data_IF_940419212945
#
_entry.id   IF_940419212945
#
_cell.length_a   1.000
_cell.length_b   1.000
_cell.length_c   1.000
_cell.angle_alpha   90.00
_cell.angle_beta   90.00
_cell.angle_gamma   90.00
#
_symmetry.space_group_name_H-M   'P 1'
#
loop_
_entity.id
_entity.type
_entity.pdbx_description
1 polymer ?
#
# COMPACT_ATOMS: atom_id res chain seq x y z
N UNK A 1 -70.00 -4.17 -52.15
CA UNK A 1 -67.99 -4.54 -52.00
C UNK A 1 -67.45 -4.06 -51.04
N UNK A 2 -66.70 -4.77 -50.43
CA UNK A 2 -66.33 -5.11 -48.97
C UNK A 2 -65.74 -3.96 -48.03
N UNK A 3 -66.06 -3.90 -47.15
CA UNK A 3 -66.11 -2.68 -46.31
C UNK A 3 -65.02 -3.92 -45.31
N UNK A 4 -63.64 -3.69 -44.88
CA UNK A 4 -63.11 -4.08 -43.95
C UNK A 4 -62.82 -3.82 -42.79
N UNK A 5 -62.98 -4.39 -41.49
CA UNK A 5 -63.02 -4.70 -40.14
C UNK A 5 -61.45 -4.20 -39.78
N UNK A 6 -61.12 -3.71 -38.66
CA UNK A 6 -59.69 -3.77 -37.94
C UNK A 6 -60.47 -3.15 -36.59
N UNK A 7 -60.27 -3.88 -35.03
CA UNK A 7 -59.61 -3.70 -34.08
C UNK A 7 -59.04 -3.21 -33.36
N UNK A 8 -59.86 -2.87 -32.07
CA UNK A 8 -59.35 -2.45 -30.79
C UNK A 8 -57.92 -2.90 -30.34
N UNK A 9 -56.83 -2.22 -29.61
CA UNK A 9 -55.91 -2.96 -28.96
C UNK A 9 -55.65 -1.71 -27.87
N UNK A 10 -55.76 -2.24 -27.15
CA UNK A 10 -55.70 -1.71 -25.63
C UNK A 10 -53.99 -0.53 -25.09
N UNK A 11 -54.25 0.14 -24.86
CA UNK A 11 -53.05 0.73 -23.96
C UNK A 11 -52.58 0.19 -22.64
N UNK A 12 -51.66 -0.81 -22.56
CA UNK A 12 -51.06 -1.08 -21.32
C UNK A 12 -49.45 0.12 -20.91
N UNK A 13 -49.80 0.81 -19.47
CA UNK A 13 -49.23 1.44 -18.92
C UNK A 13 -48.04 0.70 -18.49
N UNK A 14 -47.22 0.45 -17.98
CA UNK A 14 -45.67 -0.18 -17.83
C UNK A 14 -45.46 1.10 -16.97
N UNK A 15 -45.37 0.92 -15.60
CA UNK A 15 -45.11 1.68 -14.53
C UNK A 15 -43.49 0.56 -14.72
N UNK A 16 -42.29 1.59 -14.97
CA UNK A 16 -40.87 1.12 -14.32
C UNK A 16 -40.50 1.21 -13.01
N UNK A 17 -40.65 0.58 -12.18
CA UNK A 17 -40.38 0.39 -10.82
C UNK A 17 -38.74 0.25 -10.92
N UNK A 18 -37.93 1.89 -11.16
CA UNK A 18 -36.01 1.66 -11.07
C UNK A 18 -36.03 1.56 -9.84
N UNK A 19 -35.59 -0.19 -9.37
CA UNK A 19 -34.73 -0.57 -8.65
C UNK A 19 -33.18 0.15 -8.51
N UNK A 20 -33.48 0.99 -7.30
CA UNK A 20 -32.46 1.45 -7.36
C UNK A 20 -31.58 0.55 -6.28
N UNK A 21 -30.94 -0.11 -7.46
CA UNK A 21 -29.84 -1.24 -6.24
C UNK A 21 -28.49 -0.71 -5.91
N UNK A 22 -27.88 -0.84 -4.46
CA UNK A 22 -27.26 -0.10 -4.21
C UNK A 22 -25.75 -0.48 -4.88
N UNK A 23 -25.10 0.73 -6.01
CA UNK A 23 -24.12 0.57 -6.88
C UNK A 23 -23.11 -0.89 -5.47
N UNK A 24 -22.63 -1.55 -5.84
CA UNK A 24 -21.80 -2.47 -5.05
C UNK A 24 -20.39 -1.57 -5.39
N UNK A 25 -20.38 -1.13 -3.95
CA UNK A 25 -18.77 -0.37 -3.45
C UNK A 25 -17.93 -1.58 -4.17
N UNK A 26 -16.95 -0.92 -4.80
CA UNK A 26 -16.07 -2.06 -5.08
C UNK A 26 -15.11 -2.16 -4.18
N UNK A 27 -15.09 -3.18 -3.39
CA UNK A 27 -14.46 -3.50 -1.99
C UNK A 27 -12.79 -3.46 -2.30
N UNK A 28 -12.86 -2.60 -0.75
CA UNK A 28 -11.67 -1.56 -1.21
C UNK A 28 -10.24 -3.13 -0.78
N UNK A 29 -9.36 -2.60 -0.82
CA UNK A 29 -8.04 -3.57 -1.20
C UNK A 29 -6.75 -3.55 0.12
N UNK A 30 -6.37 -3.84 0.67
CA UNK A 30 -4.83 -3.54 1.18
C UNK A 30 -3.84 -4.06 0.82
N UNK A 31 -3.21 -3.33 0.30
CA UNK A 31 -2.13 -2.93 -0.50
C UNK A 31 -0.75 -2.67 0.80
N UNK A 32 0.02 -3.28 0.28
CA UNK A 32 1.41 -3.15 1.29
C UNK A 32 2.44 -2.00 0.15
N UNK A 33 2.13 -0.80 0.28
CA UNK A 33 3.03 0.41 -0.28
C UNK A 33 4.42 0.31 0.45
N UNK A 34 5.20 0.74 -0.75
CA UNK A 34 6.53 1.19 -0.39
C UNK A 34 6.82 2.20 -1.56
N UNK A 35 6.99 3.63 -1.06
CA UNK A 35 7.96 4.49 -1.85
C UNK A 35 9.05 5.15 -1.62
N UNK A 36 9.96 5.13 -2.79
CA UNK A 36 11.08 5.43 -1.93
C UNK A 36 11.62 6.25 -3.25
N UNK A 37 12.60 7.49 -2.90
CA UNK A 37 13.05 8.33 -3.91
C UNK A 37 14.76 7.47 -3.89
N UNK A 38 15.55 8.58 -5.18
CA UNK A 38 16.24 8.43 -5.77
C UNK A 38 17.79 8.29 -4.77
N UNK A 39 17.64 9.16 -3.55
CA UNK A 39 18.46 8.62 -2.65
C UNK A 39 17.97 7.72 -1.40
N UNK A 40 17.42 6.52 -1.50
CA UNK A 40 17.45 5.50 -0.88
C UNK A 40 16.13 5.83 0.08
N UNK A 41 15.86 7.53 0.04
CA UNK A 41 14.90 7.40 1.36
C UNK A 41 13.29 6.65 1.29
N UNK A 42 13.07 6.46 2.38
CA UNK A 42 11.47 5.87 1.94
C UNK A 42 10.67 7.19 2.50
N UNK A 43 9.75 6.96 1.43
CA UNK A 43 8.59 8.03 2.21
C UNK A 43 7.06 7.61 2.50
N UNK A 44 7.48 6.56 2.13
CA UNK A 44 6.10 5.57 2.45
C UNK A 44 6.63 4.17 2.59
N UNK A 45 6.30 3.53 4.19
CA UNK A 45 6.04 1.84 3.77
C UNK A 45 4.67 1.40 5.30
N UNK A 46 3.78 1.03 4.35
CA UNK A 46 2.25 0.78 5.21
C UNK A 46 1.78 -0.09 4.26
N UNK A 47 0.91 -0.75 4.52
CA UNK A 47 -0.75 -1.62 3.93
C UNK A 47 -1.65 -0.16 4.08
N UNK A 48 -2.16 0.05 2.42
CA UNK A 48 -3.11 0.99 2.49
C UNK A 48 -3.76 0.15 2.20
N UNK A 49 -5.27 0.65 2.07
CA UNK A 49 -6.71 0.08 1.31
C UNK A 49 -6.75 1.01 0.67
N UNK A 50 -7.13 0.63 -0.52
CA UNK A 50 -7.43 1.65 -1.85
C UNK A 50 -8.80 0.71 -2.50
N UNK A 51 -9.62 1.39 -3.08
CA UNK A 51 -10.40 1.33 -4.07
C UNK A 51 -10.54 2.38 -5.08
N UNK A 52 -11.77 2.34 -6.07
CA UNK A 52 -12.21 3.47 -6.98
C UNK A 52 -11.65 4.42 -6.15
N UNK A 53 -10.81 5.36 -6.99
CA UNK A 53 -10.21 6.94 -6.49
C UNK A 53 -10.56 7.80 -7.85
N UNK A 54 -10.48 9.20 -7.37
CA UNK A 54 -10.45 10.39 -7.86
C UNK A 54 -9.19 11.09 -8.01
N UNK A 55 -8.80 11.23 -9.04
CA UNK A 55 -6.79 11.48 -9.04
C UNK A 55 -7.09 13.34 -9.60
N UNK A 56 -6.16 14.24 -8.99
CA UNK A 56 -6.58 15.38 -10.09
C UNK A 56 -5.51 15.50 -10.39
N UNK A 57 -5.09 15.90 -11.80
CA UNK A 57 -3.98 16.27 -12.57
C UNK A 57 -3.48 17.48 -12.94
N UNK A 58 -2.31 17.55 -13.34
CA UNK A 58 -1.19 18.35 -12.32
C UNK A 58 -1.07 19.54 -13.68
N UNK A 59 -1.76 20.30 -14.16
CA UNK A 59 -0.87 21.32 -15.11
C UNK A 59 0.71 21.54 -15.15
N UNK A 60 1.18 21.22 -13.88
CA UNK A 60 2.79 21.55 -14.27
C UNK A 60 3.24 20.09 -14.23
N UNK A 61 2.81 18.99 -14.16
CA UNK A 61 3.61 17.67 -14.78
C UNK A 61 4.10 17.37 -15.66
N UNK A 62 5.08 17.77 -16.26
CA UNK A 62 5.75 17.71 -17.64
C UNK A 62 6.92 17.13 -17.63
N UNK A 63 7.22 16.45 -16.78
CA UNK A 63 8.31 15.50 -17.09
C UNK A 63 8.63 14.25 -17.98
N UNK A 64 7.58 14.71 -19.11
CA UNK A 64 7.60 13.82 -20.61
C UNK A 64 7.57 14.92 -21.40
N UNK A 65 8.02 16.35 -21.12
CA UNK A 65 8.46 17.27 -22.45
C UNK A 65 7.27 18.44 -22.09
N UNK A 66 7.21 18.94 -23.21
CA UNK A 66 7.03 20.34 -23.46
C UNK A 66 5.05 19.88 -23.86
N UNK A 67 4.18 20.35 -23.61
CA UNK A 67 2.91 19.98 -23.32
C UNK A 67 2.41 19.15 -23.33
N UNK A 68 3.27 18.23 -21.95
CA UNK A 68 2.59 17.08 -21.71
C UNK A 68 2.02 17.37 -20.03
N UNK A 69 1.86 18.01 -19.44
CA UNK A 69 1.18 18.89 -18.24
C UNK A 69 -0.16 18.10 -18.04
N UNK A 70 -1.01 17.48 -16.91
CA UNK A 70 -2.09 17.37 -16.73
C UNK A 70 -2.84 18.42 -17.20
N UNK A 71 -4.33 18.12 -17.55
CA UNK A 71 -5.42 19.01 -17.47
C UNK A 71 -5.79 20.15 -16.65
N UNK A 72 -5.58 19.54 -15.51
CA UNK A 72 -6.26 19.92 -14.08
C UNK A 72 -7.30 19.32 -13.49
N UNK A 73 -8.05 18.22 -14.60
CA UNK A 73 -9.19 17.67 -14.22
C UNK A 73 -8.68 16.19 -13.20
N UNK A 74 -10.29 16.19 -12.80
CA UNK A 74 -10.22 14.81 -11.76
C UNK A 74 -10.45 13.35 -12.81
N UNK A 75 -9.42 12.78 -12.51
CA UNK A 75 -9.52 11.53 -13.75
C UNK A 75 -9.87 10.46 -12.77
N UNK A 76 -11.17 9.20 -12.72
CA UNK A 76 -11.54 8.42 -12.04
C UNK A 76 -10.85 7.12 -12.37
N UNK A 77 -9.67 6.58 -11.79
CA UNK A 77 -9.45 5.51 -11.54
C UNK A 77 -9.78 4.34 -10.88
N UNK A 78 -10.69 3.42 -11.68
CA UNK A 78 -11.24 2.16 -11.16
C UNK A 78 -10.44 0.69 -10.29
N UNK A 79 -11.62 1.05 -9.65
CA UNK A 79 -10.41 -0.36 -8.54
C UNK A 79 -9.46 -0.11 -7.92
N UNK A 80 -9.12 -0.80 -7.22
CA UNK A 80 -7.65 -0.54 -6.38
C UNK A 80 -6.39 -0.62 -7.18
N UNK A 81 -5.50 0.42 -7.29
CA UNK A 81 -4.43 0.30 -8.37
C UNK A 81 -3.28 0.47 -8.11
N UNK A 82 -2.31 0.25 -8.38
CA UNK A 82 -0.33 1.08 -7.42
C UNK A 82 -0.65 2.59 -7.96
N UNK A 83 -1.25 3.38 -8.47
CA UNK A 83 -1.65 4.96 -8.30
C UNK A 83 -2.82 5.24 -7.10
N UNK A 84 -3.30 4.24 -7.11
CA UNK A 84 -4.88 4.77 -6.35
C UNK A 84 -4.39 4.52 -4.62
N UNK A 85 -3.27 3.19 -4.47
CA UNK A 85 -2.95 3.18 -3.10
C UNK A 85 -1.74 4.46 -3.00
N UNK A 86 -1.40 5.05 -3.73
CA UNK A 86 -0.44 6.06 -3.52
C UNK A 86 -2.09 7.61 -2.99
N UNK A 87 -2.75 7.65 -3.97
CA UNK A 87 -3.51 8.71 -3.98
C UNK A 87 -4.61 8.84 -2.60
N UNK A 88 -4.54 7.63 -2.00
CA UNK A 88 -5.25 7.19 -0.85
C UNK A 88 -4.33 7.66 0.58
N UNK A 89 -3.26 7.21 -0.05
CA UNK A 89 -2.38 7.29 1.16
C UNK A 89 -2.30 9.07 1.41
N UNK A 90 -2.29 9.68 0.56
CA UNK A 90 -1.89 10.97 0.74
C UNK A 90 -2.44 11.73 1.63
N UNK A 91 -3.89 11.02 2.01
CA UNK A 91 -4.75 11.71 3.36
C UNK A 91 -3.96 11.17 4.96
N UNK A 92 -2.80 10.17 4.69
CA UNK A 92 -2.29 10.21 5.94
C UNK A 92 -0.97 9.98 5.91
N UNK A 93 -0.44 10.39 5.20
CA UNK A 93 1.12 9.99 4.88
C UNK A 93 1.40 11.39 4.25
N UNK A 94 2.33 12.60 4.93
CA UNK A 94 2.58 13.26 4.35
C UNK A 94 3.71 13.79 3.44
N UNK A 95 4.61 12.52 3.51
CA UNK A 95 5.59 12.46 2.85
C UNK A 95 4.94 12.08 1.54
N UNK A 96 4.25 11.35 0.98
CA UNK A 96 3.86 11.10 0.09
C UNK A 96 2.77 12.48 -0.88
N UNK A 97 3.13 13.63 0.18
CA UNK A 97 2.48 14.74 -0.97
C UNK A 97 3.65 16.24 -1.37
N UNK A 98 3.49 16.10 -2.31
CA UNK A 98 2.51 16.38 -3.43
C UNK A 98 2.29 15.23 -4.64
N UNK A 99 1.80 14.97 -4.86
CA UNK A 99 1.27 13.86 -6.22
C UNK A 99 1.27 14.83 -7.21
N UNK A 100 2.54 14.61 -8.21
CA UNK A 100 2.23 15.18 -9.40
C UNK A 100 2.35 14.15 -11.03
N UNK A 101 0.50 14.29 -11.22
CA UNK A 101 0.09 13.33 -12.39
C UNK A 101 -0.07 14.04 -13.58
N UNK A 102 0.35 13.44 -14.72
CA UNK A 102 -0.26 14.21 -16.31
C UNK A 102 -1.70 12.59 -16.64
N UNK A 103 -2.55 13.77 -17.30
CA UNK A 103 -3.57 13.06 -18.32
C UNK A 103 -3.23 12.72 -19.83
N UNK A 104 -2.20 13.16 -20.26
CA UNK A 104 -1.94 13.85 -21.27
C UNK A 104 -1.71 12.27 -22.44
N UNK A 105 -1.80 11.11 -21.81
CA UNK A 105 -1.34 9.93 -22.73
C UNK A 105 -2.87 8.68 -22.21
N UNK A 106 -4.03 9.56 -21.82
CA UNK A 106 -4.90 8.89 -21.53
C UNK A 106 -5.84 7.92 -22.87
N UNK A 107 -5.89 8.99 -23.76
CA UNK A 107 -6.65 9.15 -24.97
C UNK A 107 -5.92 7.96 -25.76
N UNK A 108 -4.35 8.16 -26.10
CA UNK A 108 -3.65 6.68 -26.24
C UNK A 108 -3.76 5.23 -25.47
N UNK A 109 -4.39 5.33 -24.34
CA UNK A 109 -4.40 4.02 -23.65
C UNK A 109 -3.94 4.21 -22.90
N UNK A 110 -2.74 4.50 -22.25
CA UNK A 110 -1.56 4.43 -21.50
C UNK A 110 -1.86 5.01 -20.13
N UNK A 111 -2.72 5.39 -19.73
CA UNK A 111 -3.35 5.81 -18.66
C UNK A 111 -2.68 7.17 -18.23
N UNK A 112 -2.47 7.14 -16.86
CA UNK A 112 -2.08 8.53 -15.90
C UNK A 112 -0.26 8.27 -15.99
N UNK A 113 0.50 9.16 -16.20
CA UNK A 113 1.92 9.44 -16.23
C UNK A 113 2.01 10.21 -14.58
N UNK A 114 2.57 9.18 -14.20
CA UNK A 114 3.53 10.04 -12.87
C UNK A 114 4.84 10.28 -12.83
N UNK A 115 4.64 11.68 -12.12
CA UNK A 115 6.13 12.84 -12.49
C UNK A 115 6.40 13.35 -10.97
N UNK A 116 5.78 13.06 -10.57
CA UNK A 116 6.26 13.06 -8.95
C UNK A 116 5.79 12.57 -7.57
N UNK A 117 6.47 12.65 -6.63
CA UNK A 117 5.33 11.79 -5.20
C UNK A 117 6.30 12.34 -4.23
N UNK A 118 5.58 12.84 -3.36
CA UNK A 118 6.40 13.23 -2.13
C UNK A 118 7.48 14.56 -2.15
N UNK A 119 7.34 15.35 -3.45
CA UNK A 119 8.09 16.06 -3.80
C UNK A 119 8.86 16.31 -4.31
N UNK A 120 9.26 14.95 -5.05
CA UNK A 120 10.32 14.52 -6.18
C UNK A 120 9.68 14.05 -7.17
N UNK A 121 10.46 15.61 -8.25
CA UNK A 121 10.43 14.62 -9.64
C UNK A 121 11.28 14.13 -10.66
N UNK A 122 10.53 13.56 -11.50
CA UNK A 122 11.29 13.39 -12.50
C UNK A 122 11.87 13.88 -13.43
N UNK A 123 13.22 13.69 -13.67
CA UNK A 123 14.44 14.99 -14.42
C UNK A 123 15.22 14.03 -15.36
N UNK A 124 15.51 14.93 -16.31
CA UNK A 124 16.33 14.10 -17.62
C UNK A 124 15.87 12.72 -17.36
N UNK A 125 16.66 12.18 -17.23
CA UNK A 125 16.70 10.43 -17.51
C UNK A 125 15.70 9.27 -16.05
N UNK A 126 15.62 10.04 -14.97
CA UNK A 126 14.61 9.54 -13.81
C UNK A 126 13.50 9.51 -14.03
N UNK A 127 12.55 8.24 -14.01
CA UNK A 127 11.19 8.00 -13.80
C UNK A 127 10.79 7.82 -12.61
N UNK A 128 9.22 7.62 -12.10
CA UNK A 128 9.06 6.80 -11.28
C UNK A 128 8.83 5.41 -11.56
N UNK A 129 9.34 4.77 -11.49
CA UNK A 129 9.37 3.27 -11.74
C UNK A 129 8.89 2.12 -10.80
N UNK A 130 7.81 1.16 -11.37
CA UNK A 130 6.85 0.59 -10.67
C UNK A 130 7.27 -0.74 -10.68
N UNK A 131 6.51 -1.37 -9.44
CA UNK A 131 6.93 -3.09 -9.23
C UNK A 131 5.36 -2.96 -8.59
N UNK A 132 4.53 -4.11 -9.19
CA UNK A 132 3.70 -4.56 -8.41
C UNK A 132 4.24 -6.48 -8.09
N UNK A 133 4.16 -7.09 -6.75
CA UNK A 133 4.65 -8.19 -5.92
C UNK A 133 6.33 -8.39 -7.00
N UNK A 134 6.66 -7.69 -6.64
CA UNK A 134 8.18 -7.51 -7.34
C UNK A 134 8.77 -7.46 -8.46
N UNK A 135 7.38 -7.32 -9.52
CA UNK A 135 7.54 -7.68 -11.11
C UNK A 135 7.66 -5.76 -11.47
N UNK A 136 8.31 -5.53 -12.52
CA UNK A 136 8.12 -4.28 -12.95
C UNK A 136 7.27 -4.08 -13.67
N UNK A 137 6.45 -3.13 -13.17
CA UNK A 137 5.22 -3.18 -14.19
C UNK A 137 5.16 -2.64 -15.84
N UNK A 138 4.51 -3.48 -16.55
CA UNK A 138 4.42 -3.13 -18.02
C UNK A 138 2.83 -2.21 -18.32
N UNK A 139 2.78 -1.93 -17.48
CA UNK A 139 1.12 -0.99 -18.06
C UNK A 139 1.22 0.49 -16.41
N UNK A 140 0.80 1.38 -16.86
CA UNK A 140 0.71 2.32 -16.10
C UNK A 140 -0.02 2.25 -14.43
N UNK A 141 0.60 2.60 -13.28
CA UNK A 141 -0.17 2.49 -12.05
C UNK A 141 -1.84 2.72 -12.28
N UNK A 142 -2.10 3.61 -12.82
CA UNK A 142 -3.21 3.50 -12.89
C UNK A 142 -4.08 2.52 -13.45
N UNK A 143 -3.77 1.37 -14.40
CA UNK A 143 -4.59 0.40 -15.01
C UNK A 143 -3.73 -0.89 -13.95
N UNK A 144 -2.70 -1.22 -13.56
CA UNK A 144 -1.73 -2.28 -12.63
C UNK A 144 -3.14 -2.55 -11.44
N UNK A 145 -3.82 -3.39 -11.61
CA UNK A 145 -4.96 -4.00 -10.56
C UNK A 145 -3.86 -4.88 -9.86
N UNK A 146 -4.37 -4.56 -8.55
CA UNK A 146 -4.23 -5.15 -7.12
C UNK A 146 -5.05 -6.06 -6.60
N UNK A 147 -4.50 -7.09 -5.83
CA UNK A 147 -4.88 -8.11 -4.69
C UNK A 147 -4.66 -7.61 -3.50
N UNK A 148 -5.53 -8.52 -2.81
CA UNK A 148 -5.47 -7.97 -1.25
C UNK A 148 -3.93 -8.37 -0.84
N UNK A 149 -2.88 -7.66 -0.36
CA UNK A 149 -1.96 -8.33 0.54
C UNK A 149 -0.82 -8.16 -0.59
N UNK A 150 -0.09 -7.93 -1.63
CA UNK A 150 0.08 -7.77 -2.55
C UNK A 150 0.75 -6.53 -2.10
N UNK A 151 2.34 -6.40 -2.60
CA UNK A 151 3.41 -5.73 -2.57
C UNK A 151 3.14 -4.86 -3.46
N UNK A 152 3.65 -3.06 -3.25
CA UNK A 152 3.82 -2.06 -4.38
C UNK A 152 4.95 -1.72 -4.00
N UNK A 153 5.98 -1.12 -5.47
CA UNK A 153 7.17 -0.64 -4.87
C UNK A 153 7.14 0.62 -5.66
N UNK A 154 7.14 1.60 -5.26
CA UNK A 154 7.07 2.88 -6.27
C UNK A 154 8.73 3.31 -6.07
N UNK A 155 9.83 3.63 -6.87
CA UNK A 155 10.90 4.14 -6.76
C UNK A 155 11.14 5.16 -8.03
N UNK A 156 11.90 6.43 -7.14
CA UNK A 156 12.43 7.65 -8.08
C UNK A 156 13.77 7.07 -8.64
N UNK A 157 13.84 6.45 -10.05
CA UNK A 157 15.01 5.69 -10.36
C UNK A 157 15.80 6.60 -11.17
N UNK A 158 17.28 6.99 -10.65
CA UNK A 158 18.08 7.82 -11.56
C UNK A 158 17.84 7.51 -13.59
N UNK A 159 17.68 6.47 -13.48
CA UNK A 159 18.17 6.05 -15.22
C UNK A 159 17.23 4.33 -15.04
N UNK A 160 17.74 4.40 -16.78
CA UNK A 160 16.78 3.20 -16.87
C UNK A 160 18.28 1.79 -17.28
N UNK A 161 18.95 0.57 -17.07
CA UNK A 161 17.48 0.17 -16.35
C UNK A 161 17.75 0.13 -14.64
N UNK A 162 16.50 -0.22 -14.09
CA UNK A 162 16.66 -0.06 -12.51
C UNK A 162 16.87 -0.72 -12.26
N UNK A 163 17.41 -0.35 -10.56
CA UNK A 163 18.71 -1.03 -10.09
C UNK A 163 17.55 -2.40 -9.25
N UNK A 164 18.40 -3.40 -9.20
CA UNK A 164 17.45 -4.53 -7.90
C UNK A 164 16.93 -4.29 -6.75
N UNK A 165 15.26 -4.63 -6.45
CA UNK A 165 15.12 -4.64 -5.67
C UNK A 165 15.78 -5.56 -4.19
N UNK A 166 15.74 -4.38 -3.43
CA UNK A 166 16.14 -5.91 -2.04
C UNK A 166 15.18 -5.90 -1.07
N UNK A 167 15.17 -6.89 -0.55
CA UNK A 167 13.79 -7.41 0.29
C UNK A 167 14.48 -8.58 1.92
N UNK A 168 14.10 -7.51 3.09
CA UNK A 168 14.83 -7.73 4.11
C UNK A 168 13.84 -8.68 4.61
N UNK A 169 13.92 -9.98 5.50
CA UNK A 169 13.61 -10.54 6.66
C UNK A 169 14.29 -10.78 7.73
N UNK A 170 13.53 -10.64 8.77
CA UNK A 170 14.27 -10.85 10.36
C UNK A 170 12.78 -11.41 11.23
N UNK A 171 13.28 -12.19 12.26
CA UNK A 171 12.45 -12.51 13.68
C UNK A 171 11.59 -11.46 13.87
N UNK A 172 10.45 -11.07 14.10
CA UNK A 172 9.91 -10.00 14.79
C UNK A 172 10.30 -9.99 16.49
N UNK A 173 10.96 -11.13 17.38
CA UNK A 173 11.38 -10.91 18.43
C UNK A 173 12.85 -10.99 18.54
N UNK A 174 13.97 -10.69 19.36
CA UNK A 174 14.75 -10.82 19.77
C UNK A 174 15.71 -10.88 21.41
N UNK A 175 16.14 -11.71 21.62
CA UNK A 175 16.76 -11.54 22.48
C UNK A 175 18.06 -10.40 22.91
N UNK A 176 18.31 -9.69 24.42
CA UNK A 176 19.87 -8.89 24.28
C UNK A 176 20.50 -9.64 24.45
N UNK A 177 21.77 -9.00 23.58
CA UNK A 177 23.08 -9.96 23.26
C UNK A 177 23.27 -11.54 22.87
N UNK A 178 21.79 -11.90 22.22
CA UNK A 178 21.54 -13.13 21.79
C UNK A 178 21.47 -12.78 19.84
N UNK A 179 22.78 -12.88 19.46
CA UNK A 179 22.76 -13.35 17.95
C UNK A 179 21.66 -14.13 17.35
N UNK A 180 21.02 -12.58 16.21
CA UNK A 180 19.99 -13.85 15.72
C UNK A 180 20.23 -13.29 13.66
N UNK A 181 19.86 -14.56 13.03
CA UNK A 181 20.02 -14.70 11.62
C UNK A 181 19.19 -13.33 10.85
N UNK A 182 19.61 -13.09 9.60
CA UNK A 182 18.51 -11.98 8.93
C UNK A 182 18.72 -12.49 7.64
N UNK A 183 17.82 -12.40 6.67
CA UNK A 183 18.16 -12.62 5.57
C UNK A 183 17.48 -11.77 4.60
N UNK A 184 18.46 -11.46 3.88
CA UNK A 184 18.08 -10.20 2.46
C UNK A 184 18.22 -10.92 1.36
N UNK A 185 17.06 -10.57 0.68
CA UNK A 185 16.62 -11.09 -1.17
C UNK A 185 17.17 -9.55 -2.00
N UNK A 186 17.57 -10.05 -3.07
CA UNK A 186 18.00 -9.51 -4.32
C UNK A 186 16.37 -9.59 -5.28
N UNK A 187 15.62 -8.82 -6.07
CA UNK A 187 14.70 -9.53 -7.14
C UNK A 187 14.99 -8.34 -8.09
N UNK A 188 15.13 -9.18 -9.42
CA UNK A 188 15.14 -8.39 -10.83
C UNK A 188 14.07 -8.19 -11.08
N UNK A 189 13.88 -6.96 -12.25
CA UNK A 189 13.00 -6.44 -13.08
C UNK A 189 11.75 -7.85 -13.18
N UNK A 190 12.19 -8.81 -13.67
CA UNK A 190 11.09 -10.09 -13.91
C UNK A 190 10.57 -10.63 -12.53
N UNK A 191 10.89 -10.12 -11.34
CA UNK A 191 10.83 -10.80 -10.06
C UNK A 191 11.67 -12.16 -9.95
N UNK A 192 12.38 -12.39 -10.50
CA UNK A 192 13.40 -13.39 -10.20
C UNK A 192 14.29 -13.15 -8.54
N UNK A 193 13.87 -13.91 -8.46
CA UNK A 193 14.86 -13.95 -6.76
C UNK A 193 16.11 -13.99 -6.50
N UNK A 194 16.68 -13.78 -5.59
CA UNK A 194 18.37 -14.12 -5.78
C UNK A 194 18.43 -13.62 -4.16
N UNK A 195 19.78 -14.42 -3.78
CA UNK A 195 20.29 -13.92 -2.50
C UNK A 195 20.62 -12.65 -2.54
N UNK A 196 21.19 -11.78 -1.67
CA UNK A 196 21.92 -10.51 -1.61
C UNK A 196 22.76 -10.63 -1.19
N UNK A 197 23.65 -11.02 -1.73
CA UNK A 197 25.59 -11.45 -1.01
C UNK A 197 26.42 -9.66 -1.43
N UNK A 198 26.99 -9.82 -0.11
CA UNK A 198 27.04 -8.51 -0.26
C UNK A 198 26.59 -7.09 0.55
N UNK A 199 25.20 -7.57 0.73
CA UNK A 199 23.97 -6.58 1.06
C UNK A 199 25.01 -6.18 2.53
N UNK A 200 24.62 -5.20 3.38
CA UNK A 200 24.60 -4.20 4.81
C UNK A 200 23.65 -4.22 5.17
N UNK A 201 23.22 -4.24 6.60
CA UNK A 201 22.61 -4.50 7.37
C UNK A 201 22.33 -3.74 8.75
N UNK A 202 21.71 -3.05 8.63
CA UNK A 202 21.69 -1.81 9.95
C UNK A 202 21.99 -3.04 11.22
N UNK A 203 22.40 -2.61 12.17
CA UNK A 203 23.13 -3.35 13.53
C UNK A 203 23.79 -4.69 12.82
N UNK A 204 24.15 -5.18 11.96
CA UNK A 204 25.56 -6.15 11.86
C UNK A 204 25.86 -5.84 11.56
N UNK A 205 27.12 -6.56 12.33
CA UNK A 205 28.76 -6.43 12.31
C UNK A 205 29.13 -6.86 10.57
N UNK A 206 29.07 -8.11 9.97
CA UNK A 206 29.28 -8.10 8.81
C UNK A 206 28.57 -8.07 7.46
N UNK A 207 28.46 -8.01 6.39
CA UNK A 207 27.77 -7.88 5.19
C UNK A 207 27.51 -9.12 4.90
N UNK A 208 26.42 -9.56 4.34
CA UNK A 208 25.44 -10.74 3.99
C UNK A 208 26.55 -11.78 3.43
N UNK A 209 26.33 -13.12 3.50
CA UNK A 209 27.60 -13.68 2.69
C UNK A 209 26.55 -13.88 1.18
N UNK A 210 27.23 -15.37 0.98
CA UNK A 210 26.35 -16.31 -0.57
C UNK A 210 24.88 -16.13 -0.48
N UNK A 211 24.37 -16.99 0.84
CA UNK A 211 23.42 -17.19 1.41
C UNK A 211 22.36 -15.91 1.52
N UNK A 212 22.73 -14.86 1.55
CA UNK A 212 22.19 -13.88 1.50
C UNK A 212 21.61 -13.21 3.06
N UNK A 213 22.51 -14.20 3.88
CA UNK A 213 22.57 -14.28 5.16
C UNK A 213 23.27 -13.17 6.04
N UNK A 214 23.07 -12.74 7.07
CA UNK A 214 23.93 -12.31 8.67
C UNK A 214 23.53 -12.37 9.31
N UNK A 215 24.34 -12.01 10.85
CA UNK A 215 23.71 -12.46 12.18
C UNK A 215 23.49 -10.30 12.41
N UNK A 216 22.67 -10.02 13.16
CA UNK A 216 22.78 -9.00 14.08
C UNK A 216 22.45 -9.29 15.49
N UNK A 217 23.34 -8.36 16.48
CA UNK A 217 22.99 -8.80 17.60
C UNK A 217 22.58 -7.11 18.27
N UNK A 218 21.47 -6.96 19.02
CA UNK A 218 21.17 -5.96 19.54
C UNK A 218 21.16 -6.20 21.06
N UNK A 219 21.90 -5.21 21.90
CA UNK A 219 22.62 -5.23 23.00
C UNK A 219 21.42 -4.61 24.33
N UNK A 220 20.26 -3.75 23.99
CA UNK A 220 19.31 -3.37 24.50
C UNK A 220 18.01 -3.81 24.41
N UNK A 221 17.18 -4.01 25.21
CA UNK A 221 15.75 -3.87 25.09
C UNK A 221 14.83 -2.48 24.32
N UNK A 222 14.43 -2.86 23.71
CA UNK A 222 13.07 -1.73 22.83
C UNK A 222 13.09 -2.46 21.45
N UNK A 223 12.74 -1.51 20.78
CA UNK A 223 12.61 -2.13 18.83
C UNK A 223 13.48 -1.17 18.10
N UNK A 224 14.47 -2.49 17.50
CA UNK A 224 15.16 -1.98 16.35
C UNK A 224 14.58 -1.95 14.95
N UNK A 225 15.05 -1.14 14.22
CA UNK A 225 14.33 -1.26 12.69
C UNK A 225 15.66 -1.45 11.81
N UNK A 226 15.18 -2.56 11.45
CA UNK A 226 16.65 -2.98 9.97
C UNK A 226 16.28 -2.44 8.54
N UNK A 227 17.28 -2.46 8.05
CA UNK A 227 17.01 -2.33 6.62
C UNK A 227 17.96 -2.54 6.18
N UNK A 228 18.71 -3.07 5.00
CA UNK A 228 19.66 -3.74 4.18
C UNK A 228 19.89 -2.83 2.75
N UNK A 229 20.59 -2.19 2.63
CA UNK A 229 21.29 -1.35 1.02
C UNK A 229 22.63 -2.35 0.58
N UNK A 230 22.75 -2.32 -0.62
CA UNK A 230 23.40 -2.62 -1.17
C UNK A 230 24.59 -2.22 -2.48
N UNK A 231 25.29 -0.95 -2.69
CA UNK A 231 25.90 0.01 -3.78
C UNK A 231 24.39 0.73 -4.55
N UNK A 232 23.72 0.17 -5.33
CA UNK A 232 22.99 1.55 -6.15
C UNK A 232 21.62 0.72 -6.10
N UNK A 233 21.35 -0.43 -5.41
CA UNK A 233 19.74 -1.49 -5.61
C UNK A 233 19.30 -0.49 -4.69
N UNK A 234 17.72 -0.50 -5.06
CA UNK A 234 16.93 -0.30 -3.87
C UNK A 234 16.84 -0.84 -2.52
N UNK A 235 16.92 0.76 -1.42
CA UNK A 235 17.03 -0.39 -0.44
C UNK A 235 15.84 -1.39 0.35
N UNK A 236 16.32 -2.35 1.01
CA UNK A 236 15.10 -2.86 1.78
C UNK A 236 13.50 -2.50 2.19
N UNK A 237 12.79 -2.86 2.38
CA UNK A 237 11.56 -2.43 3.43
C UNK A 237 12.46 -2.65 4.74
N UNK A 238 11.66 -1.81 5.76
CA UNK A 238 12.81 -1.74 7.04
C UNK A 238 11.46 -3.09 7.51
N UNK A 239 12.18 -3.67 8.73
CA UNK A 239 11.78 -4.70 9.69
C UNK A 239 12.21 -4.38 10.89
N UNK A 240 11.25 -4.13 11.89
CA UNK A 240 10.66 -3.94 13.23
C UNK A 240 11.45 -5.37 13.99
N UNK A 241 12.18 -5.58 14.92
CA UNK A 241 12.71 -6.54 15.86
C UNK A 241 12.56 -6.03 17.09
N UNK A 242 11.46 -6.56 17.73
CA UNK A 242 11.28 -6.33 19.27
C UNK A 242 12.70 -7.17 19.79
N UNK A 243 13.13 -6.55 21.27
CA UNK A 243 14.01 -7.13 21.54
C UNK A 243 13.89 -6.74 23.22
N UNK A 244 13.34 -8.22 23.90
CA UNK A 244 13.43 -8.09 25.31
C UNK A 244 13.71 -9.18 25.98
N UNK A 245 14.46 -9.22 27.08
CA UNK A 245 14.57 -10.65 27.97
C UNK A 245 14.04 -11.94 28.34
N UNK A 246 12.39 -10.95 28.56
CA UNK A 246 11.05 -11.85 28.29
C UNK A 246 10.55 -11.78 26.95
N UNK A 247 10.61 -12.99 26.54
CA UNK A 247 9.48 -12.85 25.16
C UNK A 247 8.50 -12.77 24.96
N UNK A 248 7.56 -12.63 26.31
CA UNK A 248 5.80 -12.29 26.47
C UNK A 248 5.94 -10.57 26.29
N UNK A 249 7.14 -9.73 26.28
CA UNK A 249 7.03 -8.41 26.11
C UNK A 249 7.05 -8.22 24.43
N UNK A 250 7.40 -9.17 23.78
CA UNK A 250 7.58 -9.27 22.51
C UNK A 250 6.52 -10.19 21.61
N UNK A 251 6.06 -9.29 20.29
CA UNK A 251 5.24 -10.05 19.70
C UNK A 251 5.82 -11.05 18.95
N UNK A 252 5.11 -12.45 18.57
CA UNK A 252 5.44 -13.42 17.98
C UNK A 252 5.61 -13.17 16.38
N UNK A 253 5.07 -12.35 15.95
CA UNK A 253 4.54 -12.06 14.25
C UNK A 253 4.95 -10.47 14.23
N UNK A 254 5.14 -9.65 13.19
CA UNK A 254 5.76 -8.47 12.95
C UNK A 254 3.78 -8.25 12.46
N UNK A 255 4.29 -6.60 13.69
CA UNK A 255 2.89 -5.86 13.00
C UNK A 255 2.84 -4.79 11.93
N UNK A 256 1.94 -4.57 11.14
CA UNK A 256 1.79 -3.37 10.69
C UNK A 256 1.21 -1.80 10.80
N UNK A 257 1.74 -0.65 10.48
CA UNK A 257 0.81 0.26 9.69
C UNK A 257 0.25 0.37 9.07
N UNK A 258 -1.29 0.26 9.35
CA UNK A 258 -2.20 0.01 8.68
C UNK A 258 -2.93 1.31 8.12
N UNK A 259 -3.31 1.77 7.68
CA UNK A 259 -4.22 2.92 6.87
C UNK A 259 -5.63 2.37 5.81
N UNK A 260 -6.34 3.07 6.25
CA UNK A 260 -7.59 2.57 5.42
C UNK A 260 -7.83 4.05 4.50
N UNK A 261 -9.11 3.91 4.06
CA UNK A 261 -9.31 4.56 2.63
C UNK A 261 -10.35 5.87 3.18
N UNK A 262 -10.77 6.64 2.33
CA UNK A 262 -12.42 7.49 2.20
C UNK A 262 -13.62 6.77 2.16
N UNK A 263 -13.43 4.90 2.24
CA UNK A 263 -14.54 4.13 1.85
C UNK A 263 -14.41 3.57 3.17
N UNK A 264 -15.86 2.75 3.07
CA UNK A 264 -16.11 1.85 4.11
C UNK A 264 -15.26 0.24 3.28
N UNK A 265 -14.15 0.40 4.82
CA UNK A 265 -13.14 -0.89 4.45
C UNK A 265 -13.22 -1.82 5.20
N UNK A 266 -12.91 -2.93 4.66
CA UNK A 266 -12.90 -4.34 5.47
C UNK A 266 -11.46 -4.66 6.19
N UNK A 267 -10.88 -3.49 6.72
CA UNK A 267 -9.74 -4.06 7.44
C UNK A 267 -9.61 -5.02 8.03
N UNK A 268 -8.17 -6.00 8.54
CA UNK A 268 -7.64 -6.79 8.76
C UNK A 268 -6.49 -6.65 9.35
N UNK A 269 -6.36 -6.88 11.32
CA UNK A 269 -5.32 -7.26 11.49
C UNK A 269 -4.55 -7.91 11.38
N UNK A 270 -2.71 -7.87 11.59
CA UNK A 270 -1.79 -8.86 11.42
C UNK A 270 -1.91 -9.52 12.69
N UNK A 271 -0.76 -10.54 12.95
CA UNK A 271 -0.88 -10.73 14.56
C UNK A 271 -0.38 -10.62 15.16
N UNK A 272 0.70 -9.58 14.86
CA UNK A 272 1.87 -8.61 15.40
C UNK A 272 1.13 -7.71 15.96
N UNK A 273 1.68 -6.63 16.53
CA UNK A 273 1.17 -5.05 17.02
C UNK A 273 0.49 -4.11 15.86
N UNK A 274 -0.36 -4.19 15.91
CA UNK A 274 -0.69 -3.11 14.18
C UNK A 274 -1.02 -1.70 14.96
N UNK A 275 -0.39 -0.88 14.29
CA UNK A 275 -1.21 0.42 14.36
C UNK A 275 -2.07 1.29 12.95
N UNK A 276 -3.54 0.98 13.58
CA UNK A 276 -4.44 1.00 12.60
C UNK A 276 -5.08 2.40 12.43
N UNK A 277 -4.87 2.99 11.35
CA UNK A 277 -6.24 4.25 10.92
C UNK A 277 -7.18 4.07 10.03
N UNK A 278 -8.73 3.66 10.14
CA UNK A 278 -9.30 3.49 9.71
C UNK A 278 -9.94 4.62 8.33
N UNK A 279 -9.55 5.49 8.62
CA UNK A 279 -10.02 6.23 8.16
C UNK A 279 -11.39 7.10 7.95
N UNK A 280 -11.89 7.17 7.12
CA UNK A 280 -13.40 7.88 7.07
C UNK A 280 -14.12 6.87 5.98
N UNK A 281 -15.30 6.77 6.10
CA UNK A 281 -16.65 5.84 5.88
C UNK A 281 -17.20 4.59 6.86
N UNK A 282 -17.98 4.22 6.74
CA UNK A 282 -18.21 2.91 7.40
C UNK A 282 -17.42 1.93 7.04
N UNK A 283 -16.38 1.36 8.15
CA UNK A 283 -15.32 0.82 8.50
C UNK A 283 -15.05 -0.50 9.32
N UNK A 284 -15.16 -1.54 8.74
CA UNK A 284 -14.84 -2.64 9.95
C UNK A 284 -13.45 -3.49 9.75
N UNK A 285 -12.97 -3.41 11.41
CA UNK A 285 -11.69 -3.76 11.52
C UNK A 285 -11.62 -4.93 12.33
N UNK A 286 -11.12 -6.14 11.87
CA UNK A 286 -10.81 -7.25 11.98
C UNK A 286 -10.19 -7.23 12.93
N UNK A 287 -9.77 -7.47 14.75
CA UNK A 287 -8.26 -7.63 15.34
C UNK A 287 -8.62 -9.34 15.71
N UNK A 288 -9.58 -9.87 15.30
CA UNK A 288 -9.19 -11.25 16.14
C UNK A 288 -8.17 -12.01 15.39
N UNK A 289 -6.93 -11.76 15.39
CA UNK A 289 -6.05 -12.22 14.76
C UNK A 289 -4.77 -12.26 16.12
N UNK A 290 -5.40 -11.29 16.81
CA UNK A 290 -4.55 -11.17 18.27
C UNK A 290 -3.31 -9.87 17.67
N UNK A 291 -2.81 -9.98 18.93
CA UNK A 291 -1.97 -8.41 19.09
C UNK A 291 -1.97 -7.65 19.92
N UNK A 292 -1.26 -6.62 20.30
CA UNK A 292 -1.50 -5.64 21.15
C UNK A 292 -1.58 -4.18 20.12
N UNK A 293 -2.96 -3.92 19.72
CA UNK A 293 -3.42 -3.54 18.73
C UNK A 293 -3.55 -1.84 18.41
N UNK A 294 -3.14 -0.84 18.08
CA UNK A 294 -3.79 0.75 18.01
C UNK A 294 -4.62 0.85 17.07
N UNK A 295 -6.09 0.84 17.73
CA UNK A 295 -6.47 1.25 16.21
C UNK A 295 -7.44 3.04 16.56
N UNK A 296 -7.99 3.94 15.94
CA UNK A 296 -8.38 5.00 15.52
C UNK A 296 -9.09 4.80 14.34
N UNK A 297 -10.69 4.07 14.46
CA UNK A 297 -11.36 4.01 13.00
C UNK A 297 -11.52 5.48 12.48
N UNK A 298 -12.03 6.83 13.15
CA UNK A 298 -12.10 8.08 12.37
C UNK A 298 -13.21 8.68 12.47
N UNK A 299 -13.87 8.96 11.22
CA UNK A 299 -15.08 9.20 10.78
C UNK A 299 -16.15 8.45 10.09
N UNK A 300 -17.01 8.09 11.16
CA UNK A 300 -17.95 6.79 10.07
C UNK A 300 -18.86 6.57 11.04
N UNK A 301 -19.22 4.96 10.46
CA UNK A 301 -19.91 4.63 11.43
C UNK A 301 -18.86 2.80 11.62
N UNK A 302 -18.25 2.84 12.10
CA UNK A 302 -17.06 2.20 12.45
C UNK A 302 -17.09 0.87 13.45
N UNK A 303 -17.00 -0.20 12.99
CA UNK A 303 -17.23 -1.45 14.00
C UNK A 303 -16.06 -2.08 13.77
N UNK A 304 -15.30 -1.94 15.25
CA UNK A 304 -14.33 -3.01 15.39
C UNK A 304 -14.56 -4.43 15.97
N UNK A 305 -14.21 -5.25 15.49
CA UNK A 305 -14.37 -6.84 15.87
C UNK A 305 -13.04 -7.46 16.81
N UNK A 306 -13.13 -7.34 18.18
CA UNK A 306 -12.29 -8.28 18.84
C UNK A 306 -12.35 -9.61 19.19
N UNK A 307 -11.65 -10.22 19.15
CA UNK A 307 -11.51 -11.61 20.36
C UNK A 307 -12.11 -11.46 21.93
N UNK A 308 -13.54 -12.66 21.89
CA UNK A 308 -14.02 -12.68 23.25
C UNK A 308 -12.58 -12.61 24.52
N UNK A 309 -12.53 -12.19 25.64
CA UNK A 309 -11.39 -11.76 26.92
C UNK A 309 -10.42 -11.26 26.06
N UNK A 310 -9.93 -10.17 24.70
CA UNK A 310 -9.06 -9.56 24.41
C UNK A 310 -9.33 -8.10 25.01
N UNK A 311 -7.82 -7.82 26.35
CA UNK A 311 -7.71 -6.61 27.17
C UNK A 311 -6.51 -5.88 26.38
N UNK A 312 -5.68 -6.32 25.43
CA UNK A 312 -4.51 -5.91 25.05
C UNK A 312 -4.55 -4.73 23.97
N UNK A 313 -5.72 -4.83 23.47
CA UNK A 313 -5.95 -3.54 22.12
C UNK A 313 -7.04 -2.36 22.82
N UNK A 314 -5.52 -1.11 22.44
CA UNK A 314 -6.30 0.38 22.55
C UNK A 314 -6.95 1.09 21.33
N UNK A 315 -8.77 0.51 21.83
CA UNK A 315 -9.27 0.79 20.72
C UNK A 315 -9.59 2.70 20.91
N UNK A 316 -9.82 3.10 20.42
CA UNK A 316 -9.61 4.50 20.11
C UNK A 316 -11.54 5.42 20.45
N UNK A 317 -12.14 6.45 20.96
CA UNK A 317 -13.35 6.70 21.09
C UNK A 317 -14.02 6.17 19.85
N UNK A 318 -12.90 6.94 18.84
CA UNK A 318 -13.55 6.80 17.38
C UNK A 318 -14.28 5.98 16.62
N UNK A 319 -14.33 4.68 17.39
CA UNK A 319 -15.06 3.62 17.11
C UNK A 319 -16.31 3.58 17.80
N UNK A 320 -16.87 3.72 16.64
CA UNK A 320 -18.63 3.50 17.00
C UNK A 320 -18.89 2.53 18.06
N UNK A 321 -18.52 0.92 17.40
CA UNK A 321 -19.20 0.20 17.89
C UNK A 321 -17.93 -1.11 18.21
N UNK A 322 -17.33 -1.73 19.15
CA UNK A 322 -17.10 -2.56 19.64
C UNK A 322 -17.56 -3.79 19.95
N UNK A 323 -17.51 -4.96 18.77
CA UNK A 323 -17.72 -5.83 19.11
C UNK A 323 -16.97 -7.34 19.64
N UNK A 324 -17.16 -7.73 20.18
CA UNK A 324 -16.58 -9.00 21.38
C UNK A 324 -17.13 -10.63 20.37
N UNK A 325 -16.39 -11.27 20.19
CA UNK A 325 -16.88 -12.34 19.46
C UNK A 325 -15.85 -13.51 19.35
#
# INVERSE_FOLDING_TARGET
>A
MVIPCFRLGGAAAAVVVALLLPAAASATKGIDLRVVNTAGRTLAEQRQYTGTVQIKTDWHARCFGQGTGGSGDRVKVKGATALGVVRDGLARDRDLRPLSVTDAFLDDGFGLGVCGIGGFESQGSSFWYLKGDHVGSQVSGSQLKLHRGEDVLWYLTPSFPPPPELRLKAPARAQPNVPYQVTVYSYADDGTRGAAAGATVTGAALPTGSGGHTMVTNTAAGTETLQATRGQDIPSNHVKVCVDSDPSQCPDAHGKRIFGSGQGDHIRGTRGWDAINAGRGPDVVDLRNGGRDRVACGGGHDKVIVKRGDHDDRIAPSCERVVKR
#
